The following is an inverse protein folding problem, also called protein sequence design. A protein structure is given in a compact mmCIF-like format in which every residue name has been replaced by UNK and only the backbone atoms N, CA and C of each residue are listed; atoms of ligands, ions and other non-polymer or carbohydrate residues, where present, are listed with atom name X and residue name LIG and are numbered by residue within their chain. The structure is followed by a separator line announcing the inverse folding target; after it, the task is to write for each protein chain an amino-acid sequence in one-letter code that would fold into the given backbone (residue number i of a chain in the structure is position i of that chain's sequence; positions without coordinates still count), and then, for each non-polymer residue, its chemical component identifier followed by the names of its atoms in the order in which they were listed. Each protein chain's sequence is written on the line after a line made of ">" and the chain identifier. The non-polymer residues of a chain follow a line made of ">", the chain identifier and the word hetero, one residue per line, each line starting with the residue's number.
data_IF_634806847802
#
_entry.id   IF_634806847802
#
_cell.length_a   1.000
_cell.length_b   1.000
_cell.length_c   1.000
_cell.angle_alpha   90.00
_cell.angle_beta   90.00
_cell.angle_gamma   90.00
#
_symmetry.space_group_name_H-M   'P 1'
#
loop_
_entity.id
_entity.type
_entity.pdbx_description
1 polymer ?
#
# COMPACT_ATOMS: atom_id res chain seq x y z
N UNK A 1 -3.64 -0.02 31.72
CA UNK A 1 -2.24 0.32 30.40
C UNK A 1 -1.63 -0.81 29.98
N UNK A 2 -2.50 -2.31 29.58
CA UNK A 2 -1.74 -3.45 29.28
C UNK A 2 -1.18 -3.79 28.25
N UNK A 3 -1.71 -2.88 27.14
CA UNK A 3 -1.26 -2.66 25.93
C UNK A 3 0.29 -1.65 25.51
N UNK A 4 0.18 -0.90 26.31
CA UNK A 4 1.41 0.35 26.16
C UNK A 4 2.84 -0.82 26.67
N UNK A 5 2.74 -1.50 27.41
CA UNK A 5 4.07 -2.57 28.09
C UNK A 5 4.32 -3.63 27.03
N UNK A 6 3.51 -4.09 25.58
CA UNK A 6 3.91 -4.53 24.83
C UNK A 6 4.52 -4.32 23.61
N UNK A 7 5.60 -4.89 23.42
CA UNK A 7 6.63 -4.82 22.21
C UNK A 7 6.11 -4.75 21.10
N UNK A 8 5.11 -5.93 20.55
CA UNK A 8 4.45 -6.32 19.17
C UNK A 8 3.60 -5.08 19.36
N UNK A 9 2.68 -4.44 20.21
CA UNK A 9 1.69 -3.53 20.18
C UNK A 9 2.37 -2.16 19.12
N UNK A 10 4.12 -1.55 19.90
CA UNK A 10 4.59 -0.97 19.15
C UNK A 10 5.04 -1.07 17.67
N UNK A 11 5.57 -2.19 17.46
CA UNK A 11 6.40 -2.43 16.44
C UNK A 11 5.11 -2.62 15.43
N UNK A 12 4.10 -3.27 15.59
CA UNK A 12 2.74 -2.98 14.51
C UNK A 12 2.27 -1.72 14.36
N UNK A 13 2.41 -0.73 15.83
CA UNK A 13 1.91 -0.02 15.58
C UNK A 13 2.57 1.32 14.91
N UNK A 14 4.01 1.18 14.82
CA UNK A 14 5.12 1.60 13.62
C UNK A 14 5.32 0.96 12.09
N UNK A 15 5.39 -0.07 12.21
CA UNK A 15 4.96 -0.61 10.73
C UNK A 15 3.59 0.38 9.68
N UNK A 16 2.40 0.24 10.64
CA UNK A 16 0.82 0.64 10.25
C UNK A 16 1.19 2.32 10.13
N UNK A 17 2.37 2.91 10.81
CA UNK A 17 2.44 4.27 10.96
C UNK A 17 3.14 4.38 9.68
N UNK A 18 4.56 4.02 9.64
CA UNK A 18 5.08 4.29 8.32
C UNK A 18 4.30 3.74 7.13
N UNK A 19 3.92 2.37 6.72
CA UNK A 19 3.15 2.07 5.88
C UNK A 19 1.66 3.47 5.35
N UNK A 20 0.81 3.68 6.56
CA UNK A 20 -0.11 4.73 6.05
C UNK A 20 0.44 6.13 5.62
N UNK A 21 1.94 6.53 6.21
CA UNK A 21 2.47 7.89 5.70
C UNK A 21 2.67 7.42 4.81
N UNK A 22 3.58 6.60 4.02
CA UNK A 22 3.82 6.32 2.64
C UNK A 22 2.67 6.54 1.94
N UNK A 23 1.60 5.16 1.94
CA UNK A 23 0.83 5.54 0.92
C UNK A 23 -0.55 7.03 1.48
N UNK A 24 -0.60 7.57 2.32
CA UNK A 24 -0.61 9.10 2.70
C UNK A 24 0.12 9.80 1.64
N UNK A 25 1.27 10.09 1.37
CA UNK A 25 1.98 10.73 0.50
C UNK A 25 1.57 10.34 -0.77
N UNK A 26 1.98 9.25 -1.43
CA UNK A 26 1.51 8.79 -2.75
C UNK A 26 0.41 8.70 -3.18
N UNK A 27 -0.72 8.49 -2.37
CA UNK A 27 -2.34 8.14 -3.03
C UNK A 27 -2.61 10.11 -3.97
N UNK A 28 -2.31 11.00 -2.68
CA UNK A 28 -3.12 12.11 -3.22
C UNK A 28 -1.74 12.87 -3.88
N UNK A 29 -0.59 12.76 -3.96
CA UNK A 29 0.43 13.51 -4.68
C UNK A 29 0.78 12.44 -6.05
N UNK A 30 0.39 11.61 -5.98
CA UNK A 30 0.89 10.54 -7.53
C UNK A 30 -0.33 11.27 -8.58
N UNK A 31 -1.27 11.67 -8.91
CA UNK A 31 -1.89 12.76 -9.71
C UNK A 31 -1.24 13.64 -9.54
N UNK A 32 -1.12 14.76 -8.70
CA UNK A 32 -0.44 15.78 -9.11
C UNK A 32 0.92 15.97 -9.61
N UNK A 33 2.00 14.42 -9.41
CA UNK A 33 2.90 14.24 -9.99
C UNK A 33 3.19 14.32 -11.35
N UNK A 34 1.91 12.95 -11.50
CA UNK A 34 2.00 13.40 -13.07
C UNK A 34 1.79 14.13 -13.86
N UNK A 35 1.23 15.21 -13.46
CA UNK A 35 0.02 16.29 -14.21
C UNK A 35 1.34 17.40 -14.40
N UNK A 36 2.01 17.77 -12.64
CA UNK A 36 2.55 18.70 -12.69
C UNK A 36 4.08 18.78 -12.99
N UNK A 37 4.31 17.47 -12.53
CA UNK A 37 6.00 17.25 -13.17
C UNK A 37 6.24 16.63 -14.18
N UNK A 38 5.17 15.91 -14.58
CA UNK A 38 5.49 14.18 -15.92
C UNK A 38 4.43 15.30 -16.80
N UNK A 39 4.09 16.67 -16.81
CA UNK A 39 3.25 17.06 -18.09
C UNK A 39 2.46 15.74 -18.58
N UNK A 40 1.86 14.95 -18.23
CA UNK A 40 1.12 13.93 -18.93
C UNK A 40 -0.28 14.44 -18.80
N UNK A 41 -1.12 14.16 -19.98
CA UNK A 41 -2.42 14.65 -20.46
C UNK A 41 -3.50 14.02 -19.54
N UNK A 42 -4.73 14.53 -19.28
CA UNK A 42 -5.64 13.47 -18.65
C UNK A 42 -6.19 12.10 -19.01
N UNK A 43 -5.72 11.75 -20.21
CA UNK A 43 -6.07 10.79 -21.05
C UNK A 43 -5.05 9.79 -20.44
N UNK A 44 -4.11 10.08 -20.48
CA UNK A 44 -2.26 9.36 -20.38
C UNK A 44 -2.71 8.74 -19.06
N UNK A 45 -3.10 10.16 -18.21
CA UNK A 45 -2.92 9.69 -16.01
C UNK A 45 -4.32 8.69 -16.42
N UNK A 46 -5.18 8.21 -17.28
CA UNK A 46 -6.46 7.79 -17.12
C UNK A 46 -5.89 6.00 -17.63
N UNK A 47 -5.01 6.40 -18.36
CA UNK A 47 -4.29 5.26 -18.76
C UNK A 47 -3.92 4.28 -17.94
N UNK A 48 -2.57 5.02 -17.41
CA UNK A 48 -1.90 4.55 -16.18
C UNK A 48 -2.60 3.85 -14.93
N UNK A 49 -3.64 4.65 -14.49
CA UNK A 49 -4.33 3.94 -13.36
C UNK A 49 -4.91 3.11 -13.86
N UNK A 50 -5.50 2.86 -15.15
CA UNK A 50 -6.04 1.55 -15.84
C UNK A 50 -5.04 0.43 -15.17
N UNK A 51 -4.10 1.07 -16.19
CA UNK A 51 -2.92 -0.70 -15.68
C UNK A 51 -2.51 -0.70 -14.48
N UNK A 52 -2.33 0.25 -13.70
CA UNK A 52 -2.26 -0.19 -12.15
C UNK A 52 -3.69 -0.69 -11.24
N UNK A 53 -4.93 -0.76 -12.21
CA UNK A 53 -6.01 -1.01 -11.44
C UNK A 53 -5.64 -2.93 -11.69
N UNK A 54 -5.80 -2.68 -12.85
CA UNK A 54 -5.43 -4.49 -13.99
C UNK A 54 -4.71 -5.22 -12.63
N UNK A 55 -3.41 -4.52 -13.13
CA UNK A 55 -2.64 -5.60 -11.98
C UNK A 55 -2.96 -5.94 -10.33
N UNK A 56 -3.60 -4.39 -9.66
CA UNK A 56 -4.24 -4.84 -8.71
C UNK A 56 -4.92 -5.88 -8.65
N UNK A 57 -5.71 -6.01 -9.86
CA UNK A 57 -7.13 -7.00 -9.54
C UNK A 57 -6.16 -8.33 -10.01
N UNK A 58 -5.62 -8.52 -10.67
CA UNK A 58 -4.82 -10.06 -10.75
C UNK A 58 -3.91 -10.41 -8.88
N UNK A 59 -3.50 -9.15 -9.04
CA UNK A 59 -2.34 -9.11 -7.41
C UNK A 59 -3.13 -9.54 -6.15
N UNK A 60 -4.52 -8.77 -6.23
CA UNK A 60 -5.33 -8.88 -5.09
C UNK A 60 -5.65 -10.36 -4.72
N UNK A 61 -5.74 -11.33 -5.39
CA UNK A 61 -6.05 -12.69 -5.20
C UNK A 61 -5.15 -13.58 -5.29
N UNK A 62 -4.08 -13.04 -5.61
CA UNK A 62 -2.65 -13.85 -5.83
C UNK A 62 -2.00 -13.65 -4.63
N UNK A 63 -1.88 -12.62 -4.03
CA UNK A 63 -1.74 -12.04 -2.22
C UNK A 63 -2.38 -12.43 -1.91
N UNK A 64 -4.17 -12.33 -1.59
CA UNK A 64 -4.61 -13.51 -0.31
C UNK A 64 -4.49 -14.39 -0.24
N UNK A 65 -4.75 -15.34 -1.39
CA UNK A 65 -4.20 -17.13 -1.23
C UNK A 65 -2.76 -17.16 -0.77
N UNK A 66 -2.28 -16.52 -0.79
CA UNK A 66 -0.35 -16.72 -0.57
C UNK A 66 -0.40 -15.80 1.09
N UNK A 67 -1.07 -15.43 1.33
CA UNK A 67 -0.97 -14.66 2.72
C UNK A 67 -1.95 -15.84 3.29
N UNK A 68 -3.09 -16.53 3.10
CA UNK A 68 -3.86 -17.26 3.70
C UNK A 68 -2.78 -18.78 3.70
N UNK A 69 -1.94 -18.90 2.88
CA UNK A 69 -1.10 -20.28 3.28
C UNK A 69 -0.31 -19.87 3.76
N UNK A 70 0.26 -18.62 4.16
CA UNK A 70 1.37 -17.87 5.20
C UNK A 70 1.03 -18.40 6.73
N UNK A 71 -0.13 -17.95 6.22
CA UNK A 71 -1.16 -17.76 8.01
C UNK A 71 -0.28 -16.91 9.22
N UNK A 72 -0.13 -17.08 10.25
CA UNK A 72 0.39 -16.48 11.09
C UNK A 72 1.59 -16.99 11.34
N UNK A 73 2.47 -17.73 10.33
CA UNK A 73 3.88 -17.94 10.73
C UNK A 73 4.51 -16.49 10.41
N UNK A 74 5.34 -15.99 11.39
CA UNK A 74 5.73 -15.20 11.41
C UNK A 74 7.24 -15.23 10.94
N UNK A 75 7.10 -15.11 9.42
CA UNK A 75 8.34 -15.38 9.02
C UNK A 75 7.97 -13.90 7.54
N UNK A 76 7.37 -13.12 8.03
CA UNK A 76 6.72 -11.80 7.20
C UNK A 76 6.63 -10.56 7.97
N UNK A 77 7.27 -10.60 9.53
CA UNK A 77 7.04 -9.80 10.21
C UNK A 77 8.26 -9.30 11.19
#
# INVERSE_FOLDING_TARGET
>A
MYYLKNTNFWMFGFLFFFYFFIMGAYFPFFPIWLHDINHISKGGGGIIFACISLFSLLFQPAFGLMSDKLGLRKHLL
#
